data_IF_005890734519
#
_entry.id   IF_005890734519
#
_cell.length_a   1.000
_cell.length_b   1.000
_cell.length_c   1.000
_cell.angle_alpha   90.00
_cell.angle_beta   90.00
_cell.angle_gamma   90.00
#
_symmetry.space_group_name_H-M   'P 1'
#
loop_
_entity.id
_entity.type
_entity.pdbx_description
1 polymer ?
#
# COMPACT_ATOMS: atom_id res chain seq x y z
N UNK A 1 37.75 19.14 3.03
CA UNK A 1 38.16 17.72 3.10
C UNK A 1 38.17 17.52 4.74
N UNK A 2 36.63 17.45 5.08
CA UNK A 2 36.36 16.63 6.05
C UNK A 2 34.47 16.24 6.32
N UNK A 3 34.83 14.56 6.83
CA UNK A 3 33.39 13.86 6.45
C UNK A 3 32.88 14.57 7.64
N UNK A 4 31.42 14.46 7.56
CA UNK A 4 30.51 14.42 8.74
C UNK A 4 29.64 12.75 8.57
N UNK A 5 29.84 11.33 8.81
CA UNK A 5 28.96 10.36 8.67
C UNK A 5 28.33 10.90 9.98
N UNK A 6 27.00 10.34 10.00
CA UNK A 6 25.58 10.18 11.21
C UNK A 6 25.03 8.66 10.63
N UNK A 7 25.71 7.92 11.54
CA UNK A 7 24.90 6.30 11.42
C UNK A 7 23.80 6.66 12.44
N UNK A 8 22.52 5.69 11.82
CA UNK A 8 22.17 4.76 11.97
C UNK A 8 21.14 4.87 13.67
N UNK A 9 19.61 4.91 13.77
CA UNK A 9 19.40 4.52 14.74
C UNK A 9 18.39 3.73 14.48
N UNK A 10 18.65 2.65 15.14
CA UNK A 10 17.73 1.16 14.84
C UNK A 10 16.38 1.52 15.65
N UNK A 11 14.76 1.05 15.32
CA UNK A 11 14.33 0.85 16.17
C UNK A 11 13.86 -0.84 16.73
N UNK A 12 13.91 -0.79 18.36
CA UNK A 12 13.81 -1.64 18.81
C UNK A 12 12.85 -0.88 20.43
N UNK A 13 11.63 -1.32 20.86
CA UNK A 13 11.39 -0.77 21.93
C UNK A 13 11.95 -0.42 23.13
N UNK A 14 11.92 1.05 23.32
CA UNK A 14 11.77 1.48 24.98
C UNK A 14 11.19 2.53 25.14
N UNK A 15 10.06 2.61 26.20
CA UNK A 15 9.34 4.19 26.36
C UNK A 15 10.16 5.21 26.82
N UNK A 16 9.07 5.89 26.70
CA UNK A 16 8.97 7.37 27.53
C UNK A 16 8.08 8.26 26.93
N UNK A 17 6.82 8.97 28.06
CA UNK A 17 5.64 9.42 27.55
C UNK A 17 5.54 11.00 27.17
N UNK A 18 4.33 10.98 26.81
CA UNK A 18 3.11 12.23 26.63
C UNK A 18 3.88 13.82 26.67
N UNK A 19 3.58 14.45 25.61
CA UNK A 19 3.94 15.57 25.35
C UNK A 19 3.60 16.63 24.62
N UNK A 20 2.02 16.47 24.54
CA UNK A 20 1.30 17.97 24.10
C UNK A 20 0.37 18.25 24.71
N UNK A 21 0.69 19.10 25.83
CA UNK A 21 0.31 20.11 26.44
C UNK A 21 0.57 21.61 26.37
N UNK A 22 0.01 22.49 25.42
CA UNK A 22 -0.32 24.13 25.71
C UNK A 22 1.21 24.66 25.84
N UNK A 23 1.69 25.67 24.90
CA UNK A 23 0.88 27.46 24.71
C UNK A 23 2.24 27.73 23.88
N UNK A 24 1.38 28.91 22.89
CA UNK A 24 1.68 29.84 22.60
C UNK A 24 3.38 30.45 22.42
N UNK A 25 3.20 31.35 21.06
CA UNK A 25 3.71 32.53 20.88
C UNK A 25 5.23 31.94 20.42
N UNK A 26 6.14 32.12 19.16
CA UNK A 26 7.11 32.06 19.14
C UNK A 26 7.67 32.48 17.34
N UNK A 27 7.42 33.76 17.08
CA UNK A 27 7.79 34.08 15.43
C UNK A 27 9.69 34.00 15.17
N UNK A 28 9.60 33.31 14.11
CA UNK A 28 10.97 33.96 14.02
C UNK A 28 11.27 33.34 12.82
N UNK A 29 11.16 33.83 11.22
CA UNK A 29 11.40 34.33 10.02
C UNK A 29 12.70 33.74 9.58
N UNK A 30 12.54 33.35 8.75
CA UNK A 30 13.71 33.03 7.62
C UNK A 30 13.21 33.18 6.20
N UNK A 31 13.15 33.61 5.34
CA UNK A 31 12.97 33.53 3.93
C UNK A 31 13.28 32.51 3.10
N UNK A 32 12.36 32.29 2.37
CA UNK A 32 11.95 32.07 1.13
C UNK A 32 12.17 33.07 0.02
N UNK A 33 13.32 32.58 -0.71
CA UNK A 33 13.04 33.63 -2.13
C UNK A 33 11.99 32.81 -3.12
N UNK A 34 11.28 33.79 -2.76
CA UNK A 34 10.33 34.05 -4.54
C UNK A 34 10.83 34.20 -5.66
N UNK A 35 11.06 33.00 -6.52
CA UNK A 35 11.26 33.36 -8.40
C UNK A 35 9.90 33.21 -8.68
N UNK A 36 9.28 34.21 -9.17
CA UNK A 36 7.59 34.74 -9.90
C UNK A 36 8.20 34.55 -11.19
N UNK A 37 7.79 32.73 -11.70
CA UNK A 37 7.75 32.21 -12.71
C UNK A 37 6.34 32.13 -13.57
N UNK A 38 5.69 33.23 -14.25
CA UNK A 38 4.21 33.45 -15.14
C UNK A 38 4.81 31.72 -15.71
N UNK A 39 3.26 31.22 -15.71
CA UNK A 39 2.73 30.36 -16.78
C UNK A 39 2.62 30.52 -18.00
N UNK A 40 3.08 30.26 -18.62
CA UNK A 40 3.01 30.15 -20.31
C UNK A 40 2.67 28.71 -20.54
N UNK A 41 1.66 28.12 -20.68
CA UNK A 41 1.02 26.61 -21.22
C UNK A 41 1.31 26.84 -23.07
N UNK A 42 2.73 26.55 -22.88
CA UNK A 42 3.12 25.98 -24.56
C UNK A 42 3.34 24.27 -25.00
N UNK A 43 2.16 24.25 -25.63
CA UNK A 43 2.09 22.64 -26.43
C UNK A 43 3.45 22.25 -26.98
N UNK A 44 3.90 21.19 -26.20
CA UNK A 44 5.49 20.66 -26.24
C UNK A 44 5.06 19.47 -26.85
N UNK A 45 5.05 19.64 -28.18
CA UNK A 45 5.65 18.49 -29.15
C UNK A 45 6.87 18.58 -29.14
N UNK A 46 7.46 16.85 -28.44
CA UNK A 46 9.38 16.65 -29.17
C UNK A 46 10.03 17.20 -28.28
N UNK A 47 10.46 16.15 -26.90
CA UNK A 47 11.75 16.90 -26.40
C UNK A 47 12.09 15.56 -24.85
N UNK A 48 11.66 14.59 -25.20
CA UNK A 48 11.43 13.92 -24.18
C UNK A 48 12.49 12.58 -24.09
N UNK A 49 13.60 12.82 -24.36
CA UNK A 49 14.77 11.86 -24.31
C UNK A 49 15.88 11.85 -23.10
N UNK A 50 15.58 12.59 -22.41
CA UNK A 50 16.55 12.84 -20.20
C UNK A 50 15.81 11.78 -19.73
N UNK A 51 14.52 11.08 -19.59
CA UNK A 51 13.82 10.99 -18.66
C UNK A 51 13.10 9.32 -18.65
N UNK A 52 13.37 8.05 -17.88
CA UNK A 52 12.47 7.47 -18.39
C UNK A 52 10.86 7.59 -18.20
N UNK A 53 10.55 6.54 -18.25
CA UNK A 53 8.64 6.64 -18.97
C UNK A 53 7.67 7.70 -17.88
N UNK A 54 8.12 6.76 -16.62
CA UNK A 54 7.24 7.62 -15.36
C UNK A 54 8.10 9.14 -14.96
N UNK A 55 9.11 9.46 -15.64
CA UNK A 55 9.61 10.94 -15.32
C UNK A 55 10.50 10.98 -14.18
N UNK A 56 10.78 9.26 -13.36
CA UNK A 56 10.98 9.61 -11.82
C UNK A 56 12.35 9.73 -11.57
N UNK A 57 12.90 9.24 -12.96
CA UNK A 57 14.57 9.57 -12.47
C UNK A 57 14.70 10.13 -14.36
N UNK A 58 16.23 10.61 -14.65
CA UNK A 58 17.02 10.95 -16.20
C UNK A 58 17.21 9.73 -15.69
N UNK A 59 17.71 9.56 -17.37
CA UNK A 59 18.31 8.07 -17.80
C UNK A 59 20.38 8.41 -17.59
N UNK A 60 20.42 9.27 -16.86
CA UNK A 60 21.77 9.59 -16.46
C UNK A 60 21.74 9.06 -14.96
N UNK A 61 20.86 8.89 -14.11
CA UNK A 61 20.56 8.51 -13.02
C UNK A 61 20.38 7.07 -12.96
N UNK A 62 19.82 6.78 -13.69
CA UNK A 62 19.62 5.23 -14.09
C UNK A 62 21.32 4.20 -14.66
N UNK A 63 22.10 4.62 -14.10
CA UNK A 63 23.39 4.14 -14.42
C UNK A 63 23.84 2.83 -14.42
N UNK A 64 23.09 1.63 -13.65
CA UNK A 64 23.63 0.18 -13.32
C UNK A 64 22.55 -0.80 -14.43
N UNK A 65 23.57 -1.34 -15.03
CA UNK A 65 22.30 -1.89 -15.96
C UNK A 65 22.38 -3.38 -15.49
N UNK A 66 21.18 -3.76 -15.70
CA UNK A 66 20.59 -5.06 -14.44
C UNK A 66 19.56 -6.04 -15.88
N UNK A 67 20.01 -7.31 -15.83
CA UNK A 67 19.53 -7.89 -16.68
C UNK A 67 18.91 -8.89 -15.69
N UNK A 68 17.55 -9.71 -16.36
CA UNK A 68 17.34 -10.70 -15.40
C UNK A 68 15.89 -10.86 -17.13
N UNK A 69 15.75 -12.41 -17.10
CA UNK A 69 15.77 -13.60 -18.66
C UNK A 69 16.22 -12.36 -19.64
N UNK A 70 15.19 -12.16 -20.35
CA UNK A 70 15.07 -11.65 -21.55
C UNK A 70 15.03 -9.98 -21.27
N UNK A 71 15.30 -9.22 -19.95
CA UNK A 71 15.04 -7.57 -19.78
C UNK A 71 16.51 -7.66 -19.44
N UNK A 72 16.51 -6.07 -20.25
CA UNK A 72 17.63 -5.77 -20.12
C UNK A 72 17.22 -4.15 -19.56
N UNK A 73 17.74 -3.88 -18.18
CA UNK A 73 17.04 -2.98 -17.40
C UNK A 73 18.29 -1.68 -17.09
N UNK A 74 17.83 -0.46 -16.90
CA UNK A 74 18.49 0.29 -16.36
C UNK A 74 18.01 0.46 -14.81
N UNK A 75 18.65 0.73 -14.13
CA UNK A 75 18.45 0.59 -12.42
C UNK A 75 19.04 1.86 -11.57
N UNK A 76 18.74 2.12 -10.81
CA UNK A 76 19.48 3.73 -9.71
C UNK A 76 20.45 3.00 -8.56
N UNK A 77 21.34 3.61 -8.87
CA UNK A 77 22.48 2.96 -7.66
C UNK A 77 21.97 2.66 -6.71
N UNK A 78 23.06 1.98 -5.57
CA UNK A 78 22.74 0.68 -5.11
C UNK A 78 21.60 1.15 -3.46
N UNK A 79 21.70 2.36 -3.17
CA UNK A 79 21.47 3.09 -1.91
C UNK A 79 19.96 3.78 -2.42
N UNK A 80 19.45 3.85 -3.58
CA UNK A 80 18.56 4.49 -4.13
C UNK A 80 17.25 3.25 -4.11
N UNK A 81 16.23 3.35 -3.07
CA UNK A 81 15.33 2.07 -3.12
C UNK A 81 14.06 3.38 -3.19
N UNK A 82 12.66 2.28 -3.64
CA UNK A 82 11.44 3.19 -4.00
C UNK A 82 10.45 2.20 -3.25
N UNK A 83 11.40 1.30 -2.33
CA UNK A 83 10.48 0.54 -1.00
C UNK A 83 11.56 -0.24 -0.65
N UNK A 84 11.17 -1.02 1.33
CA UNK A 84 12.28 -0.95 1.70
C UNK A 84 11.03 -1.88 2.60
N UNK A 85 11.15 -3.70 3.00
CA UNK A 85 11.15 -4.10 3.54
C UNK A 85 11.84 -5.49 4.36
N UNK A 86 11.10 -5.81 5.67
CA UNK A 86 12.23 -6.48 6.98
C UNK A 86 13.50 -7.74 5.77
N UNK A 87 13.24 -8.35 4.25
CA UNK A 87 13.52 -9.54 3.97
C UNK A 87 14.03 -8.88 2.62
N UNK A 88 13.20 -7.48 1.93
CA UNK A 88 13.36 -7.14 0.67
C UNK A 88 13.60 -5.81 0.36
N UNK A 89 13.96 -5.67 -0.70
CA UNK A 89 13.91 -3.90 -0.75
C UNK A 89 13.60 -3.97 -2.62
N UNK A 90 13.15 -2.70 -3.02
CA UNK A 90 12.62 -2.48 -4.32
C UNK A 90 12.76 -1.55 -4.64
N UNK A 91 13.48 -1.57 -5.62
CA UNK A 91 14.18 -0.24 -6.99
C UNK A 91 13.18 -0.26 -8.24
N UNK A 92 13.66 0.98 -8.50
CA UNK A 92 12.77 1.29 -10.06
C UNK A 92 14.09 0.74 -10.88
N UNK A 93 13.27 0.15 -11.96
CA UNK A 93 13.66 -0.37 -13.31
C UNK A 93 13.46 0.15 -14.56
N UNK A 94 14.36 0.81 -15.52
CA UNK A 94 13.75 1.23 -17.01
C UNK A 94 13.99 0.09 -17.91
N UNK A 95 13.57 -0.32 -18.44
CA UNK A 95 13.68 -1.20 -19.73
C UNK A 95 13.41 0.11 -21.20
N UNK A 96 14.67 0.87 -21.60
CA UNK A 96 15.27 1.53 -22.88
C UNK A 96 14.55 1.29 -24.27
N UNK A 97 15.01 -0.02 -24.59
CA UNK A 97 14.38 -0.61 -25.46
C UNK A 97 12.90 -0.79 -25.78
N UNK A 98 12.14 -1.09 -24.50
CA UNK A 98 10.70 -1.05 -24.20
C UNK A 98 9.73 0.32 -24.13
N UNK A 99 10.79 1.37 -23.57
CA UNK A 99 10.55 2.58 -23.11
C UNK A 99 9.37 1.91 -21.70
N UNK A 100 9.57 1.34 -21.03
CA UNK A 100 9.05 0.82 -19.56
C UNK A 100 9.57 0.94 -18.42
N UNK A 101 8.77 1.56 -17.12
CA UNK A 101 9.28 1.69 -16.37
C UNK A 101 8.95 0.19 -15.42
N UNK A 102 9.54 -0.30 -14.25
CA UNK A 102 9.30 -1.17 -13.23
C UNK A 102 9.30 -1.29 -12.10
N UNK A 103 9.17 -2.32 -10.98
CA UNK A 103 9.58 -2.13 -9.73
C UNK A 103 10.65 -3.72 -10.01
N UNK A 104 11.58 -3.94 -9.69
CA UNK A 104 12.47 -4.73 -8.88
C UNK A 104 12.49 -4.85 -7.49
N UNK A 105 12.08 -6.08 -7.12
CA UNK A 105 11.65 -6.59 -5.64
C UNK A 105 13.22 -7.18 -5.97
N UNK A 106 13.96 -7.20 -4.75
CA UNK A 106 15.44 -7.70 -4.68
C UNK A 106 15.04 -8.60 -3.09
N UNK A 107 14.31 -10.18 -2.94
CA UNK A 107 14.61 -10.68 -1.55
C UNK A 107 15.56 -11.58 -1.24
N UNK A 108 16.07 -11.51 0.25
CA UNK A 108 16.98 -12.07 0.87
C UNK A 108 16.09 -13.26 0.51
N UNK A 109 17.19 -14.83 0.46
CA UNK A 109 17.24 -15.97 0.48
C UNK A 109 18.07 -16.29 1.57
N UNK A 110 17.64 -17.35 2.44
CA UNK A 110 18.19 -18.42 2.63
C UNK A 110 19.72 -18.94 2.02
N UNK A 111 20.90 -19.70 3.00
CA UNK A 111 21.75 -19.84 2.03
C UNK A 111 21.53 -21.56 1.53
N UNK A 112 20.25 -22.06 1.84
CA UNK A 112 20.22 -23.59 1.25
C UNK A 112 18.68 -23.26 0.57
N UNK A 113 18.63 -21.93 -0.52
CA UNK A 113 17.10 -21.18 -1.17
C UNK A 113 15.67 -21.84 -0.15
N UNK A 114 15.93 -22.03 1.26
CA UNK A 114 14.42 -22.34 1.67
C UNK A 114 14.00 -20.55 2.56
N UNK A 115 13.95 -19.78 1.66
CA UNK A 115 12.67 -19.28 2.67
C UNK A 115 11.53 -18.80 2.40
N UNK A 116 10.78 -18.97 3.31
CA UNK A 116 9.35 -20.15 3.04
C UNK A 116 8.32 -18.99 2.71
N UNK A 117 8.65 -17.20 2.98
CA UNK A 117 7.85 -16.34 2.89
C UNK A 117 8.24 -15.54 1.39
N UNK A 118 9.49 -16.13 1.19
CA UNK A 118 9.74 -15.65 -0.40
C UNK A 118 9.53 -16.61 -1.48
N UNK A 119 9.28 -17.99 -1.22
CA UNK A 119 8.65 -19.00 -2.09
C UNK A 119 7.40 -18.94 -2.02
N UNK A 120 6.28 -18.72 -1.47
CA UNK A 120 5.00 -17.98 -1.31
C UNK A 120 4.68 -17.28 -2.06
N UNK A 121 5.37 -15.88 -2.14
CA UNK A 121 5.36 -14.49 -2.69
C UNK A 121 5.42 -15.43 -4.21
N UNK A 122 6.90 -16.12 -4.26
CA UNK A 122 6.68 -16.59 -5.67
C UNK A 122 5.39 -17.53 -6.38
N UNK A 123 5.06 -18.38 -5.33
CA UNK A 123 4.29 -19.18 -6.15
C UNK A 123 2.43 -18.72 -6.43
N UNK A 124 2.63 -17.63 -5.45
CA UNK A 124 1.27 -16.55 -5.69
C UNK A 124 1.43 -16.17 -6.53
N UNK A 125 2.19 -15.14 -7.12
CA UNK A 125 2.96 -14.34 -8.66
C UNK A 125 2.67 -15.31 -9.17
N UNK A 126 3.29 -16.89 -9.48
CA UNK A 126 3.24 -17.36 -10.42
C UNK A 126 1.99 -17.84 -10.65
N UNK A 127 0.92 -18.11 -9.87
CA UNK A 127 -0.41 -18.01 -9.87
C UNK A 127 -1.50 -17.42 -10.39
N UNK A 128 -0.98 -16.15 -10.15
CA UNK A 128 -1.66 -14.99 -11.02
C UNK A 128 -1.49 -15.06 -12.39
N UNK A 129 0.08 -14.97 -12.27
CA UNK A 129 0.43 -14.87 -13.90
C UNK A 129 -0.09 -15.76 -14.90
N UNK A 130 -1.02 -17.01 -14.36
CA UNK A 130 -1.40 -18.20 -15.37
C UNK A 130 -3.09 -17.01 -15.15
N UNK A 131 -3.64 -17.03 -15.20
CA UNK A 131 -5.36 -16.29 -14.96
C UNK A 131 -4.77 -14.87 -15.58
N UNK A 132 -6.03 -15.08 -16.77
CA UNK A 132 -6.52 -13.42 -17.81
C UNK A 132 -5.92 -12.08 -17.37
N UNK A 133 -6.09 -11.20 -18.04
CA UNK A 133 -6.18 -10.07 -17.05
C UNK A 133 -7.07 -9.70 -16.67
N UNK A 134 -8.31 -9.96 -16.93
CA UNK A 134 -9.68 -9.19 -16.18
C UNK A 134 -9.75 -10.53 -14.85
N UNK A 135 -8.71 -11.20 -14.28
CA UNK A 135 -9.00 -12.43 -13.33
C UNK A 135 -7.89 -11.50 -12.42
N UNK A 136 -7.07 -10.08 -12.63
CA UNK A 136 -5.90 -9.91 -12.03
C UNK A 136 -5.65 -8.37 -12.06
N UNK A 137 -6.69 -7.54 -13.17
CA UNK A 137 -6.18 -6.50 -12.79
C UNK A 137 -5.83 -5.69 -11.54
N UNK A 138 -6.67 -6.23 -10.52
CA UNK A 138 -6.07 -5.92 -9.79
C UNK A 138 -4.94 -5.97 -8.48
N UNK A 139 -4.67 -6.93 -9.02
CA UNK A 139 -3.26 -7.99 -8.89
C UNK A 139 -1.90 -7.15 -9.32
N UNK A 140 -0.81 -6.95 -8.75
CA UNK A 140 0.59 -6.02 -9.46
C UNK A 140 1.14 -7.15 -9.86
N UNK A 141 1.16 -7.09 -11.49
CA UNK A 141 2.18 -8.01 -12.04
C UNK A 141 3.50 -8.61 -11.98
N UNK A 142 3.73 -9.79 -12.27
CA UNK A 142 4.86 -10.15 -12.07
C UNK A 142 5.26 -10.58 -13.54
N UNK A 143 6.69 -9.94 -14.10
CA UNK A 143 6.77 -9.51 -15.70
C UNK A 143 8.20 -10.65 -15.67
N UNK A 144 9.00 -11.58 -15.13
CA UNK A 144 9.62 -11.88 -14.77
C UNK A 144 10.10 -12.36 -13.06
N UNK A 145 11.44 -13.11 -13.41
CA UNK A 145 11.71 -13.77 -11.67
C UNK A 145 13.03 -14.66 -12.07
N UNK A 146 13.90 -14.48 -10.91
CA UNK A 146 15.04 -15.21 -11.61
C UNK A 146 15.59 -15.58 -9.79
N UNK A 147 16.17 -16.30 -9.65
CA UNK A 147 16.99 -16.61 -8.73
C UNK A 147 18.48 -16.47 -8.67
N UNK A 148 19.45 -15.57 -8.19
CA UNK A 148 20.52 -15.78 -8.20
C UNK A 148 21.30 -15.78 -6.65
N UNK A 149 22.11 -16.41 -6.24
CA UNK A 149 22.87 -16.94 -5.06
C UNK A 149 21.71 -16.81 -3.72
N UNK A 150 21.84 -16.02 -3.35
CA UNK A 150 21.07 -15.87 -2.18
C UNK A 150 19.92 -14.88 -1.98
N UNK A 151 19.64 -14.44 -3.22
CA UNK A 151 18.50 -13.77 -3.46
C UNK A 151 17.84 -14.04 -4.97
N UNK A 152 16.49 -14.22 -4.39
CA UNK A 152 15.19 -14.20 -4.84
C UNK A 152 15.04 -12.91 -5.81
N UNK A 153 15.18 -12.35 -7.31
CA UNK A 153 14.87 -11.48 -7.91
C UNK A 153 13.21 -11.33 -8.60
N UNK A 154 12.18 -10.61 -8.21
CA UNK A 154 10.83 -10.32 -8.88
C UNK A 154 11.05 -8.97 -9.84
N UNK A 155 10.59 -8.58 -11.16
CA UNK A 155 10.12 -8.12 -11.83
C UNK A 155 9.03 -7.55 -12.45
N UNK A 156 8.55 -6.41 -11.32
CA UNK A 156 7.37 -6.24 -11.27
C UNK A 156 6.51 -5.07 -12.12
N UNK A 157 5.03 -4.89 -12.39
CA UNK A 157 4.78 -3.71 -12.55
C UNK A 157 4.80 -2.36 -11.61
N UNK A 158 5.31 -1.27 -11.87
CA UNK A 158 5.65 -0.33 -11.36
C UNK A 158 4.14 0.04 -10.67
N UNK A 159 3.85 0.21 -9.72
CA UNK A 159 2.53 0.89 -9.12
C UNK A 159 3.09 2.36 -8.97
N UNK A 160 1.70 3.09 -8.53
CA UNK A 160 1.80 4.71 -7.82
C UNK A 160 2.07 4.56 -6.36
N UNK A 161 1.75 5.95 -5.52
CA UNK A 161 2.08 5.67 -4.81
C UNK A 161 1.48 4.61 -3.50
N UNK A 162 1.81 4.13 -2.39
CA UNK A 162 0.87 3.43 -1.44
C UNK A 162 -0.47 4.13 -0.91
N UNK A 163 -1.49 3.32 -0.44
CA UNK A 163 -2.61 3.80 -0.15
C UNK A 163 -2.10 5.02 1.06
N UNK A 164 -1.25 4.94 1.77
CA UNK A 164 -0.96 5.63 3.24
C UNK A 164 -0.04 6.88 2.57
N UNK A 165 0.85 6.75 1.79
CA UNK A 165 1.28 7.84 1.10
C UNK A 165 0.47 9.04 0.50
N UNK A 166 -0.51 8.13 -0.32
CA UNK A 166 -1.39 8.49 -1.33
C UNK A 166 -2.27 9.43 -0.34
N UNK A 167 -2.97 9.38 0.57
CA UNK A 167 -4.01 9.18 1.01
C UNK A 167 -3.25 10.95 1.92
N UNK A 168 -2.45 10.43 2.81
CA UNK A 168 -2.00 11.67 3.55
C UNK A 168 -1.05 12.38 3.01
N UNK A 169 -0.74 12.51 1.72
CA UNK A 169 -0.29 13.48 0.76
C UNK A 169 -1.61 14.92 0.27
N UNK A 170 -2.64 13.39 -0.10
CA UNK A 170 -3.83 14.71 -0.66
C UNK A 170 -4.74 15.33 0.67
N UNK A 171 -4.62 14.77 2.11
CA UNK A 171 -4.91 15.16 2.94
C UNK A 171 -4.29 16.74 3.18
N UNK A 172 -2.92 16.28 3.29
CA UNK A 172 -2.12 17.82 3.56
C UNK A 172 -1.71 18.73 2.66
N UNK A 173 -2.10 18.42 1.23
CA UNK A 173 -2.53 19.06 0.16
C UNK A 173 -3.61 20.27 0.26
N UNK A 174 -4.44 19.32 0.73
CA UNK A 174 -5.80 20.21 1.39
C UNK A 174 -6.01 20.74 2.05
N UNK A 175 -5.21 20.64 3.37
CA UNK A 175 -5.13 21.39 4.77
C UNK A 175 -4.75 22.37 4.36
N UNK A 176 -3.64 22.84 3.54
CA UNK A 176 -2.60 23.85 3.44
C UNK A 176 -3.85 25.45 2.81
N UNK A 177 -4.90 24.71 2.35
CA UNK A 177 -5.87 25.23 2.49
C UNK A 177 -7.07 25.52 3.90
N UNK A 178 -6.84 26.71 4.16
CA UNK A 178 -8.28 26.84 5.46
C UNK A 178 -9.50 26.71 5.18
N UNK A 179 -9.96 25.68 4.86
CA UNK A 179 -11.96 25.73 5.33
C UNK A 179 -12.41 23.96 5.35
N UNK A 180 -13.56 24.63 6.38
CA UNK A 180 -14.46 23.62 6.75
C UNK A 180 -14.89 22.30 5.75
N UNK A 181 -14.83 22.70 4.30
CA UNK A 181 -14.86 22.27 2.97
C UNK A 181 -14.18 20.50 3.50
N UNK A 182 -13.12 20.70 4.06
CA UNK A 182 -12.07 19.86 3.79
C UNK A 182 -12.37 18.14 4.42
N UNK A 183 -13.53 18.39 5.09
CA UNK A 183 -13.81 16.88 6.09
C UNK A 183 -14.71 15.83 5.40
N UNK A 184 -15.70 16.65 4.66
CA UNK A 184 -16.15 15.82 3.22
C UNK A 184 -15.28 15.59 1.99
N UNK A 185 -15.00 16.10 2.06
CA UNK A 185 -13.57 15.83 0.50
C UNK A 185 -12.49 14.50 0.82
N UNK A 186 -12.09 14.80 2.16
CA UNK A 186 -11.60 13.85 2.91
C UNK A 186 -12.49 12.88 2.74
N UNK A 187 -13.40 12.40 3.13
CA UNK A 187 -14.16 11.78 3.33
C UNK A 187 -14.44 10.68 2.05
N UNK A 188 -14.70 11.91 1.31
CA UNK A 188 -14.64 11.59 -0.05
C UNK A 188 -13.79 10.50 -0.84
N UNK A 189 -12.23 11.20 -0.35
CA UNK A 189 -11.52 10.79 -0.74
C UNK A 189 -11.22 9.44 -0.18
N UNK A 190 -11.23 9.32 1.17
CA UNK A 190 -11.24 7.60 1.77
C UNK A 190 -11.95 7.22 1.08
N UNK A 191 -13.26 7.31 0.83
CA UNK A 191 -14.24 6.31 0.34
C UNK A 191 -14.05 5.40 -0.92
N UNK A 192 -13.58 6.81 -1.88
CA UNK A 192 -13.07 6.24 -3.50
C UNK A 192 -12.00 5.54 -3.22
N UNK A 193 -10.65 5.78 -2.07
CA UNK A 193 -9.70 4.93 -2.00
C UNK A 193 -10.01 3.46 -1.56
N UNK A 194 -10.87 3.36 -0.68
CA UNK A 194 -11.37 1.92 -0.18
C UNK A 194 -12.32 1.18 -0.47
N UNK A 195 -13.14 2.07 -1.51
CA UNK A 195 -13.79 0.98 -2.78
C UNK A 195 -12.50 0.53 -3.73
N UNK A 196 -11.55 1.05 -3.82
CA UNK A 196 -10.61 0.35 -4.89
C UNK A 196 -9.38 -0.80 -4.44
N UNK A 197 -9.51 -0.62 -2.96
CA UNK A 197 -8.39 -1.42 -2.03
C UNK A 197 -9.75 -2.45 -1.65
N UNK A 198 -10.82 -2.32 -1.45
CA UNK A 198 -11.88 -3.07 -1.64
C UNK A 198 -12.26 -4.58 -3.15
N UNK A 199 -11.61 -3.70 -3.55
CA UNK A 199 -11.79 -4.41 -5.25
C UNK A 199 -10.82 -5.31 -5.63
N UNK A 200 -9.53 -4.63 -5.09
CA UNK A 200 -8.46 -5.55 -4.84
C UNK A 200 -8.32 -6.80 -4.24
N UNK A 201 -8.89 -6.58 -2.89
CA UNK A 201 -8.93 -7.41 -1.67
C UNK A 201 -10.07 -9.01 -2.57
N UNK A 202 -11.32 -8.35 -3.03
CA UNK A 202 -12.37 -9.57 -3.51
C UNK A 202 -12.05 -10.30 -4.31
N UNK A 203 -10.95 -9.60 -5.42
CA UNK A 203 -10.19 -10.27 -6.50
C UNK A 203 -9.81 -11.10 -6.38
N UNK A 204 -8.44 -11.40 -4.94
CA UNK A 204 -7.69 -12.20 -4.45
C UNK A 204 -8.70 -12.90 -3.35
N UNK A 205 -10.02 -12.93 -3.00
CA UNK A 205 -10.20 -13.62 -2.30
C UNK A 205 -11.26 -14.62 -3.19
N UNK A 206 -11.07 -14.71 -4.36
CA UNK A 206 -11.56 -15.64 -5.39
C UNK A 206 -10.93 -16.56 -5.77
N UNK A 207 -9.64 -16.59 -5.02
CA UNK A 207 -8.50 -16.90 -4.94
C UNK A 207 -7.66 -17.98 -4.03
N UNK A 208 -8.01 -17.08 -3.00
CA UNK A 208 -6.63 -17.10 -1.57
C UNK A 208 -6.78 -15.95 -0.67
N UNK A 209 -6.24 -15.99 0.63
CA UNK A 209 -6.11 -14.88 2.05
C UNK A 209 -4.60 -14.51 1.78
N UNK A 210 -4.75 -12.90 1.77
CA UNK A 210 -3.64 -11.94 1.71
C UNK A 210 -2.76 -12.29 2.84
N UNK A 211 -3.35 -12.45 4.12
CA UNK A 211 -3.02 -12.47 5.37
C UNK A 211 -2.14 -11.15 5.90
N UNK A 212 -1.46 -10.39 5.28
CA UNK A 212 -0.80 -8.93 5.72
C UNK A 212 -2.06 -7.89 5.09
N UNK A 213 -2.93 -7.55 5.43
CA UNK A 213 -3.26 -6.71 4.88
C UNK A 213 -3.66 -5.29 5.56
N UNK A 214 -2.83 -4.10 4.96
CA UNK A 214 -2.50 -2.87 5.44
C UNK A 214 -2.55 -1.74 4.39
N UNK A 215 -2.04 -0.50 4.53
CA UNK A 215 -2.02 0.39 3.84
C UNK A 215 -1.42 0.67 3.28
N UNK A 216 0.59 0.02 3.39
CA UNK A 216 1.19 -0.06 2.95
C UNK A 216 0.90 -0.94 1.63
N UNK A 217 0.12 -1.98 1.76
CA UNK A 217 0.15 -3.06 1.23
C UNK A 217 -1.01 -3.22 -0.09
N UNK A 218 -1.35 -1.91 -0.64
CA UNK A 218 -2.22 -1.18 -1.57
C UNK A 218 -1.23 -0.32 -2.03
N UNK A 219 -1.23 -0.45 -3.66
CA UNK A 219 -0.48 0.59 -5.02
C UNK A 219 -1.53 1.65 -5.03
N UNK A 220 -1.67 2.66 -5.64
CA UNK A 220 -2.61 3.30 -6.96
C UNK A 220 -2.18 3.09 -7.82
N UNK A 221 -2.97 2.26 -8.71
CA UNK A 221 -3.12 1.99 -10.04
C UNK A 221 -2.23 3.16 -11.08
N UNK A 222 -1.58 3.19 -11.35
CA UNK A 222 -1.10 4.05 -12.66
C UNK A 222 -1.78 3.75 -14.03
N UNK A 223 -2.16 4.51 -14.84
CA UNK A 223 -2.49 4.15 -16.46
C UNK A 223 -1.06 4.07 -17.20
N UNK A 224 -1.29 3.50 -17.75
CA UNK A 224 -0.02 2.83 -18.97
C UNK A 224 1.04 3.81 -19.53
N UNK A 225 0.69 5.31 -19.33
CA UNK A 225 1.30 6.20 -19.85
C UNK A 225 1.50 7.83 -18.64
N UNK A 226 0.93 7.33 -17.23
CA UNK A 226 1.45 8.23 -16.28
C UNK A 226 2.49 7.69 -14.96
N UNK A 227 2.87 8.75 -14.56
CA UNK A 227 3.87 8.67 -13.30
C UNK A 227 3.09 8.52 -11.97
N UNK A 228 1.90 9.31 -11.97
CA UNK A 228 1.08 9.66 -11.24
C UNK A 228 -0.65 9.24 -11.78
N UNK A 229 -0.97 8.84 -10.57
CA UNK A 229 -3.23 8.87 -11.03
C UNK A 229 -3.06 10.21 -11.73
N UNK A 230 -4.63 9.47 -12.86
CA UNK A 230 -4.55 10.84 -13.43
C UNK A 230 -5.32 11.69 -12.69
N UNK A 231 -4.67 13.33 -12.72
CA UNK A 231 -5.23 14.01 -11.92
C UNK A 231 -6.56 14.48 -12.13
N UNK A 232 -6.87 14.69 -13.62
CA UNK A 232 -8.24 14.41 -13.97
C UNK A 232 -9.53 13.85 -13.16
N UNK A 233 -9.33 12.53 -12.91
CA UNK A 233 -10.47 11.86 -12.56
C UNK A 233 -11.23 12.34 -11.34
N UNK A 234 -12.31 12.58 -12.05
CA UNK A 234 -13.69 13.17 -10.97
C UNK A 234 -13.36 12.80 -9.14
N UNK A 235 -13.72 14.10 -8.82
CA UNK A 235 -13.43 13.24 -7.50
C UNK A 235 -14.87 12.59 -6.91
N UNK A 236 -15.41 12.01 -7.60
CA UNK A 236 -16.55 10.91 -7.66
C UNK A 236 -16.14 9.42 -8.06
N UNK A 237 -14.74 9.43 -8.52
CA UNK A 237 -14.54 7.57 -8.81
C UNK A 237 -13.74 6.92 -8.49
N UNK A 238 -13.92 5.71 -8.03
CA UNK A 238 -13.29 4.82 -7.45
C UNK A 238 -11.69 4.88 -7.79
N UNK A 239 -10.88 5.07 -6.96
CA UNK A 239 -9.40 5.23 -7.16
C UNK A 239 -8.62 3.61 -7.23
N UNK A 240 -8.58 2.97 -8.63
CA UNK A 240 -8.28 1.89 -8.95
C UNK A 240 -7.06 1.72 -7.72
N UNK A 241 -6.81 0.50 -6.84
CA UNK A 241 -5.95 -0.45 -6.23
C UNK A 241 -5.04 -1.47 -6.82
N UNK A 242 -3.92 -1.84 -6.65
CA UNK A 242 -2.79 -3.17 -7.11
C UNK A 242 -2.50 -3.54 -5.69
N UNK A 243 -3.35 -4.80 -5.28
CA UNK A 243 -2.62 -5.75 -4.02
C UNK A 243 -1.17 -5.80 -4.22
N UNK A 244 -0.06 -5.85 -3.12
CA UNK A 244 1.04 -6.14 -3.37
C UNK A 244 1.43 -6.96 -1.70
N UNK A 245 2.47 -7.55 -1.90
CA UNK A 245 3.38 -8.46 -1.01
C UNK A 245 2.35 -9.60 -0.60
N UNK A 246 2.73 -10.50 -1.19
CA UNK A 246 2.00 -11.93 -0.99
C UNK A 246 2.98 -12.70 -0.16
N UNK A 247 3.81 -12.50 0.68
CA UNK A 247 5.11 -12.90 1.84
C UNK A 247 3.99 -13.73 2.10
N UNK A 248 2.91 -13.40 3.09
CA UNK A 248 2.49 -14.13 4.20
C UNK A 248 0.90 -14.89 3.39
N UNK A 249 0.53 -14.82 2.23
CA UNK A 249 -0.83 -15.36 1.18
C UNK A 249 -0.58 -16.54 1.02
N UNK A 250 -1.54 -17.10 0.98
CA UNK A 250 -2.63 -19.03 0.67
C UNK A 250 -3.31 -18.36 -0.47
N UNK A 251 -2.96 -19.68 -1.27
CA UNK A 251 -3.88 -19.60 -2.75
C UNK A 251 -4.54 -21.22 -1.99
N UNK A 252 -6.13 -20.99 -2.35
CA UNK A 252 -6.84 -22.03 -1.27
C UNK A 252 -6.89 -23.44 -2.06
N UNK A 253 -6.95 -23.27 -3.63
CA UNK A 253 -6.78 -24.59 -4.70
C UNK A 253 -5.37 -25.07 -4.68
N UNK A 254 -4.38 -24.74 -3.29
CA UNK A 254 -3.24 -25.26 -3.89
C UNK A 254 -2.87 -25.79 -2.34
N UNK A 255 -4.03 -25.91 -1.34
CA UNK A 255 -3.99 -27.04 -0.24
C UNK A 255 -3.15 -26.24 0.75
N UNK A 256 -2.39 -24.82 0.87
CA UNK A 256 -1.24 -24.95 1.78
C UNK A 256 -1.74 -24.21 3.11
N UNK A 257 -1.07 -24.70 3.94
CA UNK A 257 -1.78 -24.80 5.41
C UNK A 257 -0.72 -23.34 5.64
N UNK A 258 -1.25 -22.05 6.04
CA UNK A 258 -0.49 -21.08 6.45
C UNK A 258 0.43 -21.62 7.56
N UNK A 259 1.32 -21.47 7.92
CA UNK A 259 2.57 -21.34 9.03
C UNK A 259 2.42 -19.77 9.86
N UNK A 260 1.60 -19.88 11.34
CA UNK A 260 0.93 -18.32 11.93
C UNK A 260 1.80 -18.28 12.91
N UNK A 261 3.40 -18.77 13.32
CA UNK A 261 3.93 -17.87 13.71
C UNK A 261 4.50 -16.61 13.83
N UNK A 262 4.67 -16.06 12.20
CA UNK A 262 4.82 -14.32 11.92
C UNK A 262 3.64 -13.14 12.33
N UNK A 263 2.29 -14.02 12.32
CA UNK A 263 0.90 -13.83 12.29
C UNK A 263 0.07 -13.04 13.80
N UNK A 264 1.07 -12.72 14.99
CA UNK A 264 0.91 -12.48 15.63
C UNK A 264 1.21 -11.33 16.14
N UNK A 265 0.18 -10.12 15.94
CA UNK A 265 0.43 -8.93 16.56
C UNK A 265 -1.29 -9.09 17.49
N UNK A 266 -1.58 -7.72 17.92
CA UNK A 266 -2.08 -7.67 19.13
C UNK A 266 -3.46 -7.31 18.56
N UNK A 267 -2.90 -6.54 17.42
CA UNK A 267 -4.52 -5.97 17.18
C UNK A 267 -5.28 -7.15 15.79
N UNK A 268 -4.73 -8.19 15.52
CA UNK A 268 -5.22 -9.12 14.48
C UNK A 268 -6.50 -9.87 15.01
N UNK A 269 -7.33 -10.61 14.10
CA UNK A 269 -8.39 -10.77 13.57
C UNK A 269 -8.81 -12.19 14.88
N UNK A 270 -9.35 -12.04 15.87
CA UNK A 270 -9.36 -12.61 16.93
C UNK A 270 -9.38 -14.05 16.98
N UNK A 271 -9.60 -14.52 15.68
CA UNK A 271 -9.80 -15.90 15.26
C UNK A 271 -8.17 -16.61 14.88
N UNK A 272 -7.42 -15.78 14.88
CA UNK A 272 -6.16 -15.87 14.74
C UNK A 272 -5.17 -16.50 16.17
N UNK A 273 -5.72 -15.77 17.24
CA UNK A 273 -5.71 -16.37 18.56
C UNK A 273 -5.85 -17.92 18.75
N UNK A 274 -6.40 -18.37 18.48
CA UNK A 274 -7.05 -19.68 18.32
C UNK A 274 -6.03 -20.74 17.78
N UNK A 275 -4.81 -19.93 16.77
CA UNK A 275 -4.20 -20.82 16.50
C UNK A 275 -5.11 -22.40 15.37
N UNK A 276 -6.40 -21.90 15.23
CA UNK A 276 -6.85 -23.03 14.68
C UNK A 276 -6.91 -22.95 13.04
N UNK A 277 -6.24 -24.02 11.75
CA UNK A 277 -5.97 -23.29 10.74
C UNK A 277 -7.74 -23.68 9.77
N UNK A 278 -8.28 -25.00 10.91
CA UNK A 278 -9.68 -24.96 10.37
C UNK A 278 -10.78 -23.58 10.44
N UNK A 279 -10.41 -22.53 11.11
CA UNK A 279 -11.31 -21.15 11.33
C UNK A 279 -10.60 -20.35 10.20
N UNK A 280 -9.72 -20.43 9.43
CA UNK A 280 -8.89 -19.36 8.43
C UNK A 280 -10.22 -19.61 7.75
N UNK A 281 -10.62 -17.90 7.17
CA UNK A 281 -11.33 -17.72 5.82
C UNK A 281 -10.48 -16.10 5.49
N UNK A 282 -10.89 -15.42 4.16
CA UNK A 282 -10.86 -14.62 4.07
C UNK A 282 -11.04 -13.75 4.82
N UNK A 283 -12.35 -13.87 5.83
CA UNK A 283 -12.84 -12.87 7.15
C UNK A 283 -11.58 -12.36 7.74
N UNK A 284 -10.28 -12.81 7.83
CA UNK A 284 -9.25 -12.21 8.31
C UNK A 284 -8.69 -11.13 7.51
N UNK A 285 -8.62 -11.19 6.62
CA UNK A 285 -8.23 -9.43 5.72
C UNK A 285 -9.20 -9.03 5.72
N UNK A 286 -10.66 -9.30 6.15
CA UNK A 286 -11.79 -8.37 5.86
C UNK A 286 -11.57 -7.58 7.55
N UNK A 287 -11.22 -8.17 8.39
CA UNK A 287 -11.26 -7.59 10.15
C UNK A 287 -9.47 -6.79 9.55
N UNK A 288 -8.80 -7.06 9.17
CA UNK A 288 -7.25 -6.13 8.70
C UNK A 288 -7.84 -4.73 8.10
N UNK A 289 -8.84 -5.03 6.62
CA UNK A 289 -8.90 -3.72 6.09
C UNK A 289 -9.98 -3.08 7.20
N UNK A 290 -10.83 -3.69 7.82
CA UNK A 290 -11.09 -2.71 8.87
C UNK A 290 -11.01 -1.84 9.87
N UNK A 291 -9.38 -2.85 10.41
CA UNK A 291 -8.47 -2.04 11.08
C UNK A 291 -7.84 -0.25 10.40
N UNK A 292 -7.02 -0.80 9.11
CA UNK A 292 -6.58 -0.23 7.72
C UNK A 292 -7.70 1.39 7.84
N UNK A 293 -9.44 0.96 7.66
CA UNK A 293 -9.63 1.64 7.46
C UNK A 293 -10.25 2.46 8.64
N UNK A 294 -9.91 2.07 9.79
CA UNK A 294 -10.46 2.69 11.50
C UNK A 294 -9.06 3.66 11.33
N UNK A 295 -7.68 3.21 10.89
CA UNK A 295 -6.30 3.72 11.20
C UNK A 295 -6.55 5.15 10.12
N UNK A 296 -7.01 5.09 9.04
CA UNK A 296 -6.99 5.98 8.13
C UNK A 296 -8.26 7.15 8.71
N UNK A 297 -8.84 6.58 9.36
CA UNK A 297 -10.16 7.58 9.65
C UNK A 297 -9.92 8.11 10.23
N UNK A 298 -9.04 7.77 11.80
CA UNK A 298 -8.40 8.32 13.08
C UNK A 298 -7.70 9.39 12.94
N UNK A 299 -7.11 8.64 11.74
CA UNK A 299 -5.16 9.37 11.84
C UNK A 299 -4.63 8.47 12.84
N UNK A 300 -5.29 7.47 13.46
CA UNK A 300 -4.49 6.57 14.27
C UNK A 300 -3.52 5.74 13.83
N UNK A 301 -2.36 5.49 14.52
CA UNK A 301 -1.59 4.08 14.03
C UNK A 301 -1.42 3.34 15.20
N UNK A 302 -2.21 1.59 14.86
CA UNK A 302 -2.53 1.14 16.03
C UNK A 302 -0.97 -0.21 15.69
N UNK A 303 0.13 -0.25 16.60
CA UNK A 303 0.59 -0.83 16.42
C UNK A 303 0.83 -2.17 17.29
N UNK A 304 2.19 -2.96 17.15
CA UNK A 304 1.58 -4.08 18.45
C UNK A 304 1.63 -3.74 19.35
N UNK A 305 2.07 -2.98 20.43
CA UNK A 305 1.77 -2.39 21.51
C UNK A 305 0.36 -1.85 21.89
N UNK A 306 -0.14 -1.64 20.85
CA UNK A 306 -1.88 -1.65 20.91
C UNK A 306 -2.46 -2.81 21.49
N UNK A 307 -3.20 -2.49 23.04
CA UNK A 307 -4.26 -3.80 22.84
C UNK A 307 -5.35 -3.55 22.16
N UNK A 308 -6.11 -4.79 22.27
CA UNK A 308 -7.48 -4.60 21.57
C UNK A 308 -8.11 -3.81 22.04
N UNK A 309 -8.35 -3.72 23.21
CA UNK A 309 -9.46 -2.48 24.06
C UNK A 309 -8.95 -1.32 23.86
N UNK A 310 -7.92 -1.00 23.33
CA UNK A 310 -7.55 0.82 22.78
C UNK A 310 -8.75 0.47 21.18
N UNK A 311 -8.57 -0.67 20.32
CA UNK A 311 -9.59 -0.30 19.03
C UNK A 311 -10.88 -0.39 19.37
N UNK A 312 -10.99 -1.64 20.64
CA UNK A 312 -12.58 -1.46 21.22
C UNK A 312 -13.25 -0.26 21.48
N UNK A 313 -12.26 0.58 22.70
CA UNK A 313 -12.54 1.58 22.82
C UNK A 313 -13.01 2.67 22.30
N UNK A 314 -12.16 2.96 20.35
CA UNK A 314 -12.25 3.86 19.14
C UNK A 314 -13.41 3.30 18.76
N UNK A 315 -13.81 2.33 18.58
CA UNK A 315 -15.13 1.84 17.85
C UNK A 315 -16.17 2.10 18.82
N UNK A 316 -16.37 2.06 20.25
CA UNK A 316 -17.46 2.36 21.22
C UNK A 316 -17.60 3.92 21.10
N UNK A 317 -16.05 4.72 20.89
CA UNK A 317 -16.31 6.11 20.60
C UNK A 317 -17.41 6.56 19.92
N UNK A 318 -16.72 5.61 18.29
CA UNK A 318 -17.55 6.25 16.87
C UNK A 318 -18.39 5.78 17.42
N UNK A 319 -19.06 4.98 17.63
CA UNK A 319 -20.69 4.15 17.57
C UNK A 319 -21.52 5.04 18.23
N UNK A 320 -20.70 6.02 19.16
CA UNK A 320 -21.52 7.08 19.74
C UNK A 320 -21.80 8.50 19.05
N UNK A 321 -20.65 8.70 18.63
CA UNK A 321 -20.59 9.72 17.91
C UNK A 321 -20.79 10.11 16.55
N UNK A 322 -20.67 9.30 15.33
CA UNK A 322 -21.09 9.03 14.37
C UNK A 322 -21.63 8.00 13.43
N UNK A 323 -22.68 7.18 14.37
CA UNK A 323 -23.13 5.91 14.50
C UNK A 323 -23.58 5.68 12.90
N UNK A 324 -24.48 7.09 12.16
CA UNK A 324 -24.96 6.90 10.58
C UNK A 324 -24.07 7.47 9.58
N UNK A 325 -22.49 7.71 9.84
CA UNK A 325 -21.48 7.78 8.91
C UNK A 325 -21.59 6.08 8.06
N UNK A 326 -20.90 6.25 6.95
CA UNK A 326 -20.92 5.32 6.35
C UNK A 326 -19.36 4.45 6.24
N UNK A 327 -18.70 5.36 6.96
CA UNK A 327 -17.13 5.06 7.10
C UNK A 327 -17.16 4.03 8.37
N UNK A 328 -17.89 5.04 9.65
CA UNK A 328 -18.04 4.18 10.32
C UNK A 328 -18.84 3.05 10.59
N UNK A 329 -20.04 2.56 9.86
CA UNK A 329 -20.61 1.52 9.40
C UNK A 329 -19.48 0.53 9.03
N UNK A 330 -18.91 0.76 8.04
CA UNK A 330 -18.01 -0.33 7.39
C UNK A 330 -17.55 -0.54 8.60
N UNK A 331 -16.19 0.24 9.29
CA UNK A 331 -15.21 -0.18 10.06
C UNK A 331 -16.59 -1.07 11.01
N UNK A 332 -17.38 -1.32 11.69
CA UNK A 332 -18.16 -1.66 12.54
C UNK A 332 -18.79 -3.31 11.68
N UNK A 333 -19.31 -3.19 10.20
CA UNK A 333 -19.32 -4.40 9.41
C UNK A 333 -18.05 -5.31 9.08
N UNK A 334 -16.66 -4.62 9.33
CA UNK A 334 -15.40 -5.43 9.14
C UNK A 334 -15.07 -5.95 10.34
N UNK A 335 -15.25 -5.49 11.61
CA UNK A 335 -13.88 -5.93 12.75
C UNK A 335 -15.31 -5.65 13.70
N UNK A 336 -15.82 -7.53 13.45
CA UNK A 336 -17.25 -8.63 14.19
C UNK A 336 -16.20 -9.40 14.87
N UNK A 337 -16.68 -9.78 16.08
CA UNK A 337 -15.90 -10.89 16.88
C UNK A 337 -16.06 -12.35 16.07
N UNK A 338 -17.16 -12.39 15.46
CA UNK A 338 -17.38 -13.52 15.21
C UNK A 338 -17.56 -13.30 13.54
N UNK A 339 -16.18 -13.99 12.75
CA UNK A 339 -16.06 -13.92 11.39
C UNK A 339 -17.17 -13.86 10.12
N UNK A 340 -18.24 -15.12 10.86
CA UNK A 340 -19.17 -15.15 10.31
C UNK A 340 -20.46 -13.82 10.17
N UNK A 341 -20.17 -13.15 10.79
CA UNK A 341 -20.75 -11.84 11.23
C UNK A 341 -20.29 -10.42 10.43
N UNK A 342 -18.99 -10.75 10.04
CA UNK A 342 -18.34 -9.31 8.95
C UNK A 342 -19.07 -9.87 7.82
N UNK A 343 -18.75 -8.58 7.17
CA UNK A 343 -19.37 -8.46 5.52
C UNK A 343 -18.54 -9.31 4.68
N UNK A 344 -18.53 -9.50 3.58
CA UNK A 344 -17.89 -10.11 2.52
C UNK A 344 -17.37 -8.98 2.08
N UNK A 345 -15.99 -9.22 0.89
CA UNK A 345 -15.34 -7.58 0.32
C UNK A 345 -16.12 -8.11 -1.10
N UNK A 346 -17.21 -7.42 -1.09
CA UNK A 346 -17.94 -7.29 -2.14
C UNK A 346 -18.36 -6.08 -3.25
N UNK A 347 -18.59 -6.14 -4.36
CA UNK A 347 -18.56 -4.99 -5.15
C UNK A 347 -19.46 -4.13 -4.65
N UNK A 348 -19.03 -2.97 -4.66
CA UNK A 348 -19.51 -1.74 -4.05
C UNK A 348 -20.83 -1.50 -5.43
N UNK A 349 -20.71 -2.20 -6.91
CA UNK A 349 -22.08 -1.82 -7.68
C UNK A 349 -23.10 -3.23 -6.99
N UNK A 350 -22.95 -4.27 -6.50
CA UNK A 350 -23.40 -4.88 -5.96
C UNK A 350 -24.22 -5.45 -5.22
N UNK A 351 -23.49 -4.53 -3.61
CA UNK A 351 -24.29 -3.69 -2.56
C UNK A 351 -23.93 -2.01 -2.75
N UNK A 352 -24.88 -1.04 -2.90
CA UNK A 352 -25.23 -0.03 -3.12
C UNK A 352 -24.77 0.83 -1.73
N UNK A 353 -25.26 0.08 -0.69
CA UNK A 353 -24.91 0.83 0.77
C UNK A 353 -23.61 0.41 1.01
N UNK A 354 -22.73 -0.17 0.25
CA UNK A 354 -21.62 -0.71 1.46
C UNK A 354 -20.64 0.61 1.53
N UNK A 355 -21.09 1.18 0.34
CA UNK A 355 -20.18 2.81 0.68
C UNK A 355 -20.75 3.91 -0.20
N UNK A 356 -21.69 4.08 -0.51
CA UNK A 356 -22.22 4.81 -1.34
C UNK A 356 -22.63 6.11 0.23
N UNK A 357 -22.09 7.51 -0.55
CA UNK A 357 -22.34 8.61 0.26
C UNK A 357 -23.84 9.00 0.76
N UNK A 358 -24.78 8.37 -0.23
CA UNK A 358 -25.99 9.32 -0.70
C UNK A 358 -27.12 7.97 0.52
N UNK A 359 -26.71 7.21 1.18
CA UNK A 359 -27.52 5.87 1.47
C UNK A 359 -27.60 6.18 3.01
#
# INVERSE_FOLDING_TARGET
MIRFQLHIILAFSLTLPNLFRESSAGCFQSTLKHGTGKSELTSASQGGGDRCHCGRFTITELKNEFKIKKFRLKIPPEDEKIGEGLFAHVKHAFNPKKNKCFALKISRMDRDGENNEVNREREVLDYFNTLSVQQRNHIIQMYAREHRRTKMYFLLELGGKTLNEYFYQKVRERHGEFHINNIKLERLLLTNILKGAAQALQQFHQHGFHLDVHKENFLIALDENQSEPNPNRESNETIPCKLIDFNLSVITSKGHVAHFDHMIKSINAPEIADNNPANLSDKIDVWSFGIMVLELYTYFHYTENNDFDEVTNELYKLKRTEPSNIITRLIQACVQNNPSDRTAMEDPGTNPDFLNPNS
#
